data_IF_777759896404
#
_entry.id   IF_777759896404
#
_cell.length_a   1.000
_cell.length_b   1.000
_cell.length_c   1.000
_cell.angle_alpha   90.00
_cell.angle_beta   90.00
_cell.angle_gamma   90.00
#
_symmetry.space_group_name_H-M   'P 1'
#
loop_
_entity.id
_entity.type
_entity.pdbx_description
1 polymer ?
#
# COMPACT_ATOMS: atom_id res chain seq x y z
N UNK A 1 -7.81 -7.47 -10.51
CA UNK A 1 -8.77 -6.13 -10.29
C UNK A 1 -8.46 -4.76 -10.06
N UNK A 2 -8.82 -3.95 -11.17
CA UNK A 2 -8.08 -2.69 -10.85
C UNK A 2 -8.60 -2.04 -9.77
N UNK A 3 -8.06 -1.38 -8.55
CA UNK A 3 -8.72 -0.74 -7.18
C UNK A 3 -9.45 0.21 -7.42
N UNK A 4 -9.52 1.11 -8.79
CA UNK A 4 -10.17 2.63 -9.36
C UNK A 4 -12.05 2.39 -8.63
N UNK A 5 -12.49 1.72 -9.29
CA UNK A 5 -13.97 1.60 -9.02
C UNK A 5 -14.43 1.81 -8.15
N UNK A 6 -13.75 0.77 -6.68
CA UNK A 6 -14.10 0.99 -5.57
C UNK A 6 -13.64 2.08 -5.21
N UNK A 7 -12.60 2.79 -4.90
CA UNK A 7 -12.55 4.04 -4.68
C UNK A 7 -13.47 5.08 -5.24
N UNK A 8 -14.04 4.78 -6.33
CA UNK A 8 -14.83 5.87 -6.62
C UNK A 8 -16.37 5.73 -6.30
N UNK A 9 -16.08 4.26 -6.19
CA UNK A 9 -17.28 3.79 -5.52
C UNK A 9 -17.57 4.73 -3.54
N UNK A 10 -16.39 4.58 -3.05
CA UNK A 10 -16.24 4.81 -1.49
C UNK A 10 -16.30 6.66 -1.27
N UNK A 11 -15.76 6.91 -2.21
CA UNK A 11 -16.09 8.33 -2.62
C UNK A 11 -17.37 9.08 -2.61
N UNK A 12 -17.59 8.38 -3.67
CA UNK A 12 -19.52 8.62 -3.80
C UNK A 12 -20.30 8.37 -2.67
N UNK A 13 -19.97 7.79 -1.97
CA UNK A 13 -20.49 7.27 -0.63
C UNK A 13 -20.84 8.22 0.43
N UNK A 14 -19.94 9.54 0.20
CA UNK A 14 -19.87 10.84 0.86
C UNK A 14 -19.54 10.51 2.43
N UNK A 15 -18.73 9.52 2.75
CA UNK A 15 -18.42 9.18 4.66
C UNK A 15 -17.13 8.73 4.82
N UNK A 16 -16.88 8.65 5.95
CA UNK A 16 -15.34 7.83 6.12
C UNK A 16 -15.40 6.71 5.45
N UNK A 17 -14.36 6.32 4.83
CA UNK A 17 -13.94 5.42 4.04
C UNK A 17 -12.04 4.62 4.80
N UNK A 18 -12.34 3.40 4.42
CA UNK A 18 -11.45 2.78 4.38
C UNK A 18 -11.20 2.06 3.10
N UNK A 19 -9.85 1.50 2.55
CA UNK A 19 -9.16 1.04 1.30
C UNK A 19 -8.57 0.05 2.04
N UNK A 20 -9.37 -1.49 1.66
CA UNK A 20 -8.16 -2.71 2.92
C UNK A 20 -7.71 -3.38 1.21
N UNK A 21 -6.18 -3.52 1.59
CA UNK A 21 -6.10 -4.71 0.56
C UNK A 21 -5.24 -6.13 1.19
N UNK A 22 -6.00 -7.05 0.88
CA UNK A 22 -5.37 -8.41 1.43
C UNK A 22 -4.14 -8.55 0.09
N UNK A 23 -3.35 -9.04 0.44
CA UNK A 23 -2.69 -10.11 -0.52
C UNK A 23 -1.43 -11.14 0.05
N UNK A 24 -1.88 -11.59 0.91
CA UNK A 24 -0.74 -12.40 1.87
C UNK A 24 -1.56 -13.46 2.27
N UNK A 25 -1.05 -14.60 2.22
CA UNK A 25 -1.19 -15.77 2.36
C UNK A 25 0.16 -16.72 2.90
N UNK A 26 -0.17 -17.79 3.26
CA UNK A 26 1.33 -18.61 4.10
C UNK A 26 2.22 -18.83 2.96
N UNK A 27 1.98 -19.15 1.50
CA UNK A 27 3.44 -19.07 1.03
C UNK A 27 3.77 -17.85 0.34
N UNK A 28 2.76 -16.87 0.54
CA UNK A 28 3.67 -15.76 0.19
C UNK A 28 4.69 -14.69 1.46
N UNK A 29 4.00 -15.18 2.04
CA UNK A 29 4.70 -14.72 3.38
C UNK A 29 5.86 -15.35 3.44
N UNK A 30 6.08 -16.71 3.52
CA UNK A 30 7.41 -17.66 3.17
C UNK A 30 8.46 -16.88 2.12
N UNK A 31 7.76 -16.40 0.81
CA UNK A 31 8.51 -15.92 -0.35
C UNK A 31 9.01 -14.36 -0.09
N UNK A 32 8.17 -13.99 0.90
CA UNK A 32 8.17 -12.37 1.65
C UNK A 32 9.85 -12.22 2.27
N UNK A 33 9.27 -13.22 3.32
CA UNK A 33 10.83 -13.87 3.88
C UNK A 33 12.36 -13.98 3.83
N UNK A 34 12.20 -15.00 2.79
CA UNK A 34 13.09 -15.55 2.22
C UNK A 34 13.68 -13.95 1.27
N UNK A 35 12.83 -13.15 0.61
CA UNK A 35 13.48 -12.21 0.00
C UNK A 35 13.72 -11.23 1.06
N UNK A 36 13.58 -11.10 1.64
CA UNK A 36 14.00 -9.85 2.91
C UNK A 36 15.45 -10.49 3.51
N UNK A 37 15.29 -11.97 3.79
CA UNK A 37 16.80 -12.72 4.20
C UNK A 37 18.06 -12.22 3.35
N UNK A 38 17.77 -12.19 1.71
CA UNK A 38 18.76 -11.99 0.44
C UNK A 38 19.02 -10.72 0.31
N UNK A 39 17.68 -9.28 0.37
CA UNK A 39 18.28 -8.12 0.47
C UNK A 39 17.13 -7.43 1.88
N UNK A 40 17.74 -6.82 2.74
CA UNK A 40 17.29 -5.89 3.95
C UNK A 40 16.34 -5.28 3.44
N UNK A 41 16.13 -4.71 2.16
CA UNK A 41 15.42 -3.39 1.39
C UNK A 41 14.33 -4.06 0.83
N UNK A 42 13.99 -5.49 0.65
CA UNK A 42 12.95 -6.21 0.01
C UNK A 42 12.28 -6.82 1.06
N UNK A 43 10.92 -7.94 0.77
CA UNK A 43 10.60 -8.28 1.81
C UNK A 43 8.78 -7.91 1.93
N UNK A 44 8.63 -6.65 1.39
CA UNK A 44 7.14 -6.53 1.06
C UNK A 44 6.59 -6.88 -0.59
N UNK A 45 5.55 -6.77 -0.33
CA UNK A 45 5.15 -6.93 -1.61
C UNK A 45 5.68 -6.52 -3.00
N UNK A 46 5.88 -7.51 -4.32
CA UNK A 46 6.53 -6.78 -4.86
C UNK A 46 5.54 -5.67 -5.73
N UNK A 47 4.41 -5.72 -5.76
CA UNK A 47 3.39 -5.33 -6.65
C UNK A 47 2.68 -4.08 -5.56
N UNK A 48 3.05 -3.69 -4.72
CA UNK A 48 2.98 -2.46 -3.52
C UNK A 48 3.09 -1.02 -4.54
N UNK A 49 3.79 -0.62 -5.13
CA UNK A 49 3.95 0.38 -6.38
C UNK A 49 2.64 0.73 -7.64
N UNK A 50 3.04 -0.55 -7.96
CA UNK A 50 1.91 -0.69 -8.98
C UNK A 50 0.57 -0.54 -8.87
N UNK A 51 0.14 -1.24 -7.43
CA UNK A 51 -1.15 -0.86 -6.87
C UNK A 51 -1.56 0.31 -6.56
N UNK A 52 -0.65 0.78 -5.40
CA UNK A 52 -0.42 2.05 -4.63
C UNK A 52 -0.69 3.20 -5.63
N UNK A 53 -0.31 3.78 -6.77
CA UNK A 53 0.07 4.38 -7.94
C UNK A 53 -1.34 4.63 -8.31
N UNK A 54 -2.20 3.56 -8.51
CA UNK A 54 -3.60 3.62 -8.99
C UNK A 54 -4.84 4.55 -8.58
N UNK A 55 -4.28 4.52 -7.06
CA UNK A 55 -5.20 4.92 -5.80
C UNK A 55 -4.95 6.21 -5.03
N UNK A 56 -3.61 5.88 -4.71
CA UNK A 56 -3.12 7.00 -3.73
C UNK A 56 -3.13 8.15 -3.83
N UNK A 57 -3.35 8.88 -4.73
CA UNK A 57 -3.51 10.61 -4.41
C UNK A 57 -4.79 10.82 -4.40
N UNK A 58 -6.04 9.96 -5.09
CA UNK A 58 -7.59 9.94 -4.64
C UNK A 58 -7.55 9.55 -3.57
N UNK A 59 -7.23 8.22 -3.00
CA UNK A 59 -7.59 8.64 -1.41
C UNK A 59 -7.20 9.45 -0.71
N UNK A 60 -5.78 10.07 -1.07
CA UNK A 60 -5.72 10.96 -0.22
C UNK A 60 -6.15 12.21 -0.19
N UNK A 61 -6.63 12.38 -1.12
CA UNK A 61 -7.56 13.63 -1.67
C UNK A 61 -8.48 13.98 -1.43
N UNK A 62 -9.61 12.57 -0.95
CA UNK A 62 -10.67 12.19 -0.75
C UNK A 62 -10.99 11.80 0.93
N UNK A 63 -9.85 11.76 1.53
CA UNK A 63 -9.77 11.17 2.99
C UNK A 63 -10.36 9.57 3.00
N UNK A 64 -9.49 8.86 2.17
CA UNK A 64 -9.58 7.89 1.73
C UNK A 64 -8.99 6.95 2.54
N UNK A 65 -8.70 5.96 3.81
CA UNK A 65 -8.02 5.86 4.56
C UNK A 65 -7.38 4.18 3.97
N UNK A 66 -5.86 3.68 3.38
CA UNK A 66 -5.57 2.95 3.61
C UNK A 66 -5.01 1.99 4.30
N UNK A 67 -5.20 0.42 4.13
CA UNK A 67 -4.93 -0.60 5.49
C UNK A 67 -4.56 -1.45 4.69
N UNK A 68 -3.60 -2.14 4.94
CA UNK A 68 -2.82 -3.54 4.20
C UNK A 68 -2.07 -4.25 5.11
N UNK A 69 -1.73 -5.46 4.54
CA UNK A 69 -0.78 -6.56 4.99
C UNK A 69 0.28 -6.28 3.56
N UNK A 70 0.77 -5.59 2.89
CA UNK A 70 1.17 -5.27 1.74
C UNK A 70 2.54 -4.92 1.75
N UNK A 71 2.94 -4.84 3.50
CA UNK A 71 4.10 -4.83 3.99
C UNK A 71 5.06 -5.79 4.49
N UNK A 72 3.89 -6.95 4.53
CA UNK A 72 4.51 -8.41 4.70
C UNK A 72 5.68 -8.48 5.28
N UNK A 73 6.73 -9.44 5.49
CA UNK A 73 7.97 -9.44 5.97
C UNK A 73 8.41 -8.32 6.50
N UNK A 74 8.81 -7.20 5.41
CA UNK A 74 9.54 -6.34 5.72
C UNK A 74 8.42 -4.80 5.48
N UNK A 75 7.63 -4.61 6.73
CA UNK A 75 6.76 -3.23 6.45
C UNK A 75 7.36 -1.80 7.10
N UNK A 76 8.81 -1.84 7.33
CA UNK A 76 9.58 -0.64 7.17
C UNK A 76 9.60 -0.31 5.62
N UNK A 77 10.25 -1.41 4.95
CA UNK A 77 10.92 -0.60 3.39
C UNK A 77 9.73 -0.76 2.64
N UNK A 78 8.57 -1.25 2.79
CA UNK A 78 7.65 -0.79 2.36
C UNK A 78 7.19 -0.03 2.59
N UNK A 79 7.08 1.04 4.32
CA UNK A 79 6.84 2.36 4.26
C UNK A 79 7.61 3.20 3.23
N UNK A 80 8.95 3.15 4.09
CA UNK A 80 9.81 3.62 2.93
C UNK A 80 9.89 4.05 1.30
N UNK A 81 9.49 2.35 0.86
CA UNK A 81 8.85 3.01 -0.45
C UNK A 81 7.53 3.90 -0.89
N UNK A 82 6.62 3.66 0.30
CA UNK A 82 5.58 4.14 -0.72
C UNK A 82 5.12 5.61 0.16
N UNK A 83 6.70 6.38 0.81
CA UNK A 83 7.40 7.58 0.66
C UNK A 83 7.94 8.05 -0.62
N UNK A 84 8.43 7.26 -0.72
CA UNK A 84 9.36 7.64 -2.26
C UNK A 84 7.88 7.64 -3.42
N UNK A 85 7.42 7.06 -3.52
CA UNK A 85 5.92 6.55 -4.40
C UNK A 85 5.17 8.44 -4.23
N UNK A 86 4.91 8.71 -2.78
CA UNK A 86 4.30 9.76 -2.71
C UNK A 86 4.83 11.09 -3.17
N UNK A 87 6.54 11.06 -3.02
CA UNK A 87 7.33 11.70 -3.70
C UNK A 87 7.06 11.82 -5.36
N UNK A 88 7.66 11.13 -5.47
CA UNK A 88 7.55 10.56 -7.50
C UNK A 88 6.15 11.28 -8.00
N UNK A 89 5.01 11.02 -7.09
CA UNK A 89 3.50 11.70 -7.64
C UNK A 89 3.21 13.11 -6.75
N UNK A 90 4.20 14.03 -6.45
CA UNK A 90 3.84 15.17 -6.14
C UNK A 90 3.10 15.07 -5.04
N UNK A 91 2.26 13.95 -4.00
CA UNK A 91 1.93 13.91 -3.34
C UNK A 91 2.26 14.87 -2.08
N UNK A 92 1.56 15.34 -1.05
CA UNK A 92 2.11 15.87 0.58
C UNK A 92 2.58 14.90 1.40
N UNK A 93 3.48 14.65 2.16
CA UNK A 93 3.81 13.78 3.38
C UNK A 93 2.59 13.03 3.69
N UNK A 94 2.77 11.94 3.30
CA UNK A 94 2.10 10.99 4.41
C UNK A 94 2.51 10.46 5.81
N UNK A 95 1.11 10.27 6.11
CA UNK A 95 1.15 9.37 7.68
C UNK A 95 1.13 7.69 7.52
N UNK A 96 1.99 7.64 7.86
CA UNK A 96 1.98 6.26 7.45
C UNK A 96 2.24 5.27 8.96
N UNK A 97 1.76 4.72 9.91
CA UNK A 97 1.71 2.97 10.73
C UNK A 97 1.90 1.82 10.09
N UNK A 98 2.75 1.20 10.29
CA UNK A 98 3.41 -0.03 10.66
C UNK A 98 3.59 -0.95 11.74
N UNK A 99 3.03 -1.94 11.67
CA UNK A 99 3.00 -2.93 12.52
C UNK A 99 3.54 -4.24 12.38
#
# INVERSE_FOLDING_TARGET
MLPGPVVDALIAAGGPAFLIFETLAERTLALAQLAWRADPNAGYEPLLVDILRLVLGRCLAHGVRIVSNLGAANPESAAKRIHALASELGLPKLRIAIV
#
